data_IF_679583965276
#
_entry.id   IF_679583965276
#
_cell.length_a   1.000
_cell.length_b   1.000
_cell.length_c   1.000
_cell.angle_alpha   90.00
_cell.angle_beta   90.00
_cell.angle_gamma   90.00
#
_symmetry.space_group_name_H-M   'P 1'
#
loop_
_entity.id
_entity.type
_entity.pdbx_description
1 polymer ?
#
# COMPACT_ATOMS: atom_id res chain seq x y z
N UNK A 1 19.21 -8.80 -0.95
CA UNK A 1 18.80 -7.85 -1.35
C UNK A 1 16.97 -6.97 -0.99
N UNK A 2 16.71 -5.82 -0.66
CA UNK A 2 16.09 -5.37 -0.30
C UNK A 2 15.15 -4.67 -1.11
N UNK A 3 14.00 -5.52 -1.93
CA UNK A 3 12.76 -5.51 -2.31
C UNK A 3 11.37 -4.32 -1.49
N UNK A 4 10.73 -3.99 -2.18
CA UNK A 4 9.64 -3.44 -1.53
C UNK A 4 8.50 -3.90 -1.85
N UNK A 5 7.20 -3.11 -1.59
CA UNK A 5 5.74 -3.71 -2.52
C UNK A 5 5.39 -2.62 -2.66
N UNK A 6 4.42 -2.87 -3.73
CA UNK A 6 3.40 -1.89 -4.15
C UNK A 6 2.02 -1.86 -3.51
N UNK A 7 1.41 -1.57 -3.17
CA UNK A 7 0.13 -1.47 -2.63
C UNK A 7 -0.75 -0.35 -2.86
N UNK A 8 -2.27 -0.75 -3.16
CA UNK A 8 -3.18 -0.08 -3.21
C UNK A 8 -4.14 0.42 -2.08
N UNK A 9 -4.08 1.01 -1.73
CA UNK A 9 -5.06 2.21 -1.28
C UNK A 9 -6.38 2.31 -1.53
N UNK A 10 -7.50 2.11 -1.19
CA UNK A 10 -8.79 2.14 -1.91
C UNK A 10 -9.79 2.83 -0.50
N UNK A 11 -10.15 4.51 -0.47
CA UNK A 11 -10.65 4.90 0.55
C UNK A 11 -11.71 5.46 0.24
N UNK A 12 -12.93 4.44 0.98
CA UNK A 12 -14.51 4.53 0.38
C UNK A 12 -14.85 5.99 1.11
N UNK A 13 -15.48 6.54 0.31
CA UNK A 13 -16.05 8.25 1.52
C UNK A 13 -17.06 8.19 2.14
N UNK A 14 -17.32 8.01 3.67
CA UNK A 14 -18.24 7.76 4.34
C UNK A 14 -19.49 9.13 4.17
N UNK A 15 -19.43 9.77 3.62
CA UNK A 15 -20.33 10.75 2.90
C UNK A 15 -21.03 10.37 1.12
N UNK A 16 -20.55 8.55 1.14
CA UNK A 16 -20.87 8.52 -0.34
C UNK A 16 -20.22 9.14 -1.50
N UNK A 17 -20.23 8.75 -2.76
CA UNK A 17 -19.58 9.50 -3.71
C UNK A 17 -18.54 8.21 -4.47
N UNK A 18 -17.23 8.89 -4.97
CA UNK A 18 -16.61 7.47 -5.54
C UNK A 18 -15.17 7.70 -4.73
N UNK A 19 -14.64 6.28 -4.64
CA UNK A 19 -13.94 5.53 -3.83
C UNK A 19 -12.76 6.83 -4.87
N UNK A 20 -11.82 6.87 -3.59
CA UNK A 20 -10.19 7.42 -3.79
C UNK A 20 -9.15 6.48 -3.95
N UNK A 21 -8.19 6.37 -4.89
CA UNK A 21 -7.18 5.03 -5.35
C UNK A 21 -6.10 6.23 -4.96
N UNK A 22 -5.41 5.43 -4.00
CA UNK A 22 -3.89 5.83 -3.68
C UNK A 22 -2.87 4.35 -3.81
N UNK A 23 -1.79 5.32 -4.23
CA UNK A 23 -0.68 4.38 -4.81
C UNK A 23 0.77 4.18 -3.44
N UNK A 24 0.61 3.06 -2.77
CA UNK A 24 1.78 3.27 -1.84
C UNK A 24 3.02 2.39 -2.25
N UNK A 25 4.15 3.01 -1.64
CA UNK A 25 5.29 1.91 -1.84
C UNK A 25 6.41 1.76 -0.73
N UNK A 26 5.89 0.70 -0.43
CA UNK A 26 6.66 0.04 0.81
C UNK A 26 7.99 -0.36 0.63
N UNK A 27 8.94 -0.12 1.31
CA UNK A 27 10.60 -1.01 1.66
C UNK A 27 10.36 -2.36 2.60
N UNK A 28 9.41 -2.82 2.34
CA UNK A 28 9.07 -4.53 2.78
C UNK A 28 9.02 -5.50 1.94
N UNK A 29 10.11 -6.32 2.09
CA UNK A 29 10.06 -7.80 1.30
C UNK A 29 8.79 -8.86 1.02
N UNK A 30 8.14 -8.72 2.22
CA UNK A 30 6.54 -9.17 2.69
C UNK A 30 5.70 -8.98 2.09
N UNK A 31 4.90 -9.24 1.20
CA UNK A 31 3.59 -8.49 1.06
C UNK A 31 2.93 -8.67 1.66
N UNK A 32 2.75 -9.32 2.89
CA UNK A 32 1.74 -9.77 4.26
C UNK A 32 2.19 -8.83 5.36
N UNK A 33 3.87 -8.39 5.24
CA UNK A 33 3.82 -7.51 6.19
C UNK A 33 3.76 -5.90 5.97
N UNK A 34 3.73 -5.91 4.24
CA UNK A 34 4.01 -4.62 4.34
C UNK A 34 2.48 -3.78 4.20
N UNK A 35 1.24 -5.13 4.02
CA UNK A 35 0.17 -4.95 4.09
C UNK A 35 -0.43 -4.42 5.36
N UNK A 36 -0.03 -5.41 6.51
CA UNK A 36 0.03 -4.79 7.20
C UNK A 36 0.61 -3.55 8.34
N UNK A 37 1.78 -3.29 7.25
CA UNK A 37 2.48 -1.92 7.81
C UNK A 37 1.32 -0.90 7.61
N UNK A 38 0.96 -0.25 6.39
CA UNK A 38 0.21 -0.26 5.94
C UNK A 38 -1.10 0.41 6.40
N UNK A 39 -2.02 -1.06 6.70
CA UNK A 39 -2.55 -0.62 7.01
C UNK A 39 -3.47 -0.64 8.69
N UNK A 40 -1.93 -0.45 9.62
CA UNK A 40 -2.05 -0.13 11.10
C UNK A 40 -1.99 1.17 10.23
N UNK A 41 -1.43 1.85 9.80
CA UNK A 41 -1.82 3.44 9.73
C UNK A 41 -3.29 3.97 8.86
N UNK A 42 -4.16 2.77 8.35
CA UNK A 42 -5.20 3.44 7.63
C UNK A 42 -6.57 3.10 8.38
N UNK A 43 -7.66 4.17 7.95
CA UNK A 43 -8.77 4.09 8.62
C UNK A 43 -9.68 2.80 8.21
N UNK A 44 -10.32 2.78 9.03
CA UNK A 44 -11.52 1.71 9.11
C UNK A 44 -11.99 1.63 7.80
N UNK A 45 -12.59 2.59 6.59
CA UNK A 45 -12.84 3.44 5.69
C UNK A 45 -12.04 2.82 4.30
N UNK A 46 -10.87 2.48 4.74
CA UNK A 46 -9.55 2.08 4.03
C UNK A 46 -9.72 0.88 3.87
N UNK A 47 -9.22 0.03 2.48
CA UNK A 47 -8.82 -1.61 1.92
C UNK A 47 -7.39 -0.96 1.22
N UNK A 48 -6.81 -2.04 1.81
CA UNK A 48 -5.20 -2.16 1.35
C UNK A 48 -5.25 -3.82 0.85
N UNK A 49 -4.64 -3.48 -0.42
CA UNK A 49 -4.36 -4.43 -1.39
C UNK A 49 -2.87 -4.53 -2.19
N UNK A 50 -2.09 -5.86 -1.57
CA UNK A 50 -0.56 -5.86 -2.40
C UNK A 50 -0.92 -6.12 -3.92
N UNK A 51 -0.73 -5.37 -4.60
CA UNK A 51 -0.13 -5.01 -5.99
C UNK A 51 1.04 -6.21 -6.66
N UNK A 52 2.10 -6.07 -5.99
CA UNK A 52 3.26 -7.15 -6.43
C UNK A 52 4.33 -6.59 -5.91
N UNK A 53 5.51 -7.43 -6.31
CA UNK A 53 6.84 -6.69 -5.82
C UNK A 53 7.19 -5.61 -6.39
N UNK A 54 8.02 -4.46 -5.64
CA UNK A 54 8.71 -3.31 -5.99
C UNK A 54 10.55 -3.61 -6.14
N UNK A 55 11.05 -3.27 -7.36
CA UNK A 55 12.18 -3.78 -7.64
C UNK A 55 13.42 -2.62 -6.33
N UNK A 56 14.40 -3.10 -6.01
CA UNK A 56 15.45 -2.49 -5.64
C UNK A 56 15.84 -1.52 -5.45
N UNK A 57 15.95 -1.04 -7.06
CA UNK A 57 16.45 0.40 -7.98
C UNK A 57 14.97 1.54 -7.67
N UNK A 58 13.71 0.77 -7.21
CA UNK A 58 12.86 1.48 -7.51
C UNK A 58 12.76 2.07 -5.80
N UNK A 59 13.06 0.88 -4.84
CA UNK A 59 12.99 1.29 -3.11
C UNK A 59 13.58 2.29 -3.03
N UNK A 60 14.78 2.08 -3.28
CA UNK A 60 16.27 3.30 -3.14
C UNK A 60 15.53 4.78 -3.79
N UNK A 61 14.68 4.88 -4.55
CA UNK A 61 14.26 5.89 -5.06
C UNK A 61 13.25 6.79 -4.16
N UNK A 62 12.89 5.87 -2.88
CA UNK A 62 12.13 6.64 -2.09
C UNK A 62 12.51 7.22 -1.43
#
# INVERSE_FOLDING_TARGET
MTNGQVLLVMTEPLSGGLPMRTIWYVAEEDPLKAEAIVGAIMAPNEKVEALGPLPEAAVKAL
#
